data_IF_887426462632
#
_entry.id   IF_887426462632
#
_cell.length_a   1.000
_cell.length_b   1.000
_cell.length_c   1.000
_cell.angle_alpha   90.00
_cell.angle_beta   90.00
_cell.angle_gamma   90.00
#
_symmetry.space_group_name_H-M   'P 1'
#
loop_
_entity.id
_entity.type
_entity.pdbx_description
1 polymer ?
#
# COMPACT_ATOMS: atom_id res chain seq x y z
N UNK A 1 -19.65 3.23 -20.21
CA UNK A 1 -20.01 3.92 -19.37
C UNK A 1 -19.18 3.07 -18.41
N UNK A 2 -17.82 2.89 -18.03
CA UNK A 2 -17.32 2.36 -16.68
C UNK A 2 -17.31 3.55 -15.90
N UNK A 3 -18.87 3.15 -14.86
CA UNK A 3 -18.41 4.45 -13.86
C UNK A 3 -17.14 4.00 -12.68
N UNK A 4 -16.16 4.49 -12.14
CA UNK A 4 -15.35 4.44 -11.49
C UNK A 4 -15.99 3.98 -9.88
N UNK A 5 -16.41 2.42 -10.48
CA UNK A 5 -16.78 2.28 -8.92
C UNK A 5 -15.26 1.79 -8.26
N UNK A 6 -15.48 2.29 -7.03
CA UNK A 6 -14.53 2.05 -5.71
C UNK A 6 -14.51 0.24 -5.18
N UNK A 7 -13.30 -0.12 -5.46
CA UNK A 7 -13.36 -1.55 -5.31
C UNK A 7 -12.11 -1.75 -4.26
N UNK A 8 -12.71 -2.83 -3.15
CA UNK A 8 -11.93 -3.59 -2.73
C UNK A 8 -11.28 -4.88 -3.02
N UNK A 9 -10.54 -5.51 -2.63
CA UNK A 9 -9.73 -6.65 -2.84
C UNK A 9 -11.05 -7.87 -3.02
N UNK A 10 -11.82 -8.08 -2.09
CA UNK A 10 -12.82 -9.25 -2.03
C UNK A 10 -14.27 -8.26 -2.65
N UNK A 11 -14.08 -7.34 -3.52
CA UNK A 11 -15.02 -7.00 -4.25
C UNK A 11 -14.66 -6.81 -5.98
N UNK A 12 -13.28 -6.86 -6.19
CA UNK A 12 -12.77 -7.26 -7.93
C UNK A 12 -14.24 -8.21 -8.38
N UNK A 13 -14.13 -8.10 -9.46
CA UNK A 13 -15.08 -8.66 -10.23
C UNK A 13 -14.26 -9.36 -11.25
N UNK A 14 -14.68 -10.32 -12.20
CA UNK A 14 -14.31 -10.87 -13.57
C UNK A 14 -13.72 -9.89 -14.50
N UNK A 15 -14.01 -8.20 -14.33
CA UNK A 15 -13.42 -7.71 -15.33
C UNK A 15 -12.46 -7.02 -15.00
N UNK A 16 -12.28 -6.99 -13.87
CA UNK A 16 -11.03 -6.50 -12.84
C UNK A 16 -9.59 -7.04 -12.97
N UNK A 17 -10.19 -8.22 -13.66
CA UNK A 17 -9.28 -9.10 -13.48
C UNK A 17 -8.72 -10.12 -14.93
N UNK A 18 -7.25 -9.70 -15.36
CA UNK A 18 -6.67 -10.59 -16.62
C UNK A 18 -5.53 -11.77 -16.27
N UNK A 19 -5.80 -13.16 -16.20
CA UNK A 19 -5.23 -14.20 -16.30
C UNK A 19 -4.36 -14.28 -17.16
N UNK A 20 -3.09 -14.51 -17.19
CA UNK A 20 -2.09 -15.21 -18.21
C UNK A 20 -1.15 -16.74 -17.83
N UNK A 21 -0.87 -16.95 -18.63
CA UNK A 21 0.00 -18.53 -18.26
C UNK A 21 0.91 -18.39 -17.21
N UNK A 22 1.40 -17.44 -16.56
CA UNK A 22 2.16 -17.25 -15.38
C UNK A 22 1.98 -16.11 -14.57
N UNK A 23 0.75 -15.65 -14.70
CA UNK A 23 0.35 -14.18 -14.27
C UNK A 23 -1.05 -13.53 -14.04
N UNK A 24 -1.18 -12.79 -13.20
CA UNK A 24 -2.27 -12.17 -13.19
C UNK A 24 -2.76 -11.34 -12.27
N UNK A 25 -3.07 -10.28 -13.71
CA UNK A 25 -3.22 -8.92 -13.79
C UNK A 25 -4.50 -8.40 -13.02
N UNK A 26 -4.31 -7.57 -11.87
CA UNK A 26 -5.61 -7.05 -11.66
C UNK A 26 -5.39 -5.16 -11.98
N UNK A 27 -6.63 -4.61 -12.59
CA UNK A 27 -6.63 -3.40 -12.85
C UNK A 27 -8.08 -2.63 -12.46
N UNK A 28 -7.60 -1.94 -11.21
CA UNK A 28 -9.06 -1.54 -10.64
C UNK A 28 -9.14 -0.10 -10.14
N UNK A 29 -9.84 0.79 -9.90
CA UNK A 29 -9.99 1.83 -9.43
C UNK A 29 -9.98 1.84 -7.69
N UNK A 30 -8.90 1.38 -6.39
CA UNK A 30 -9.11 1.31 -5.08
C UNK A 30 -10.11 2.11 -4.67
N UNK A 31 -10.76 2.18 -3.17
CA UNK A 31 -11.28 3.16 -1.93
C UNK A 31 -10.23 4.04 -1.68
N UNK A 32 -10.15 4.98 -1.76
CA UNK A 32 -9.20 6.27 -0.92
C UNK A 32 -8.51 6.89 -1.96
N UNK A 33 -8.49 6.22 -3.32
CA UNK A 33 -7.76 6.90 -4.12
C UNK A 33 -6.85 8.33 -4.62
N UNK A 34 -5.66 8.84 -4.33
CA UNK A 34 -5.28 10.14 -5.05
C UNK A 34 -5.82 10.64 -6.29
N UNK A 35 -6.09 9.58 -7.34
CA UNK A 35 -6.57 9.74 -8.83
C UNK A 35 -7.55 9.24 -8.57
N UNK A 36 -8.95 9.15 -8.46
CA UNK A 36 -10.10 8.82 -9.40
C UNK A 36 -9.81 8.69 -10.71
N UNK A 37 -8.88 8.95 -11.25
CA UNK A 37 -8.32 9.18 -12.92
C UNK A 37 -7.61 7.88 -13.26
N UNK A 38 -6.91 7.59 -12.33
CA UNK A 38 -5.93 6.28 -12.88
C UNK A 38 -6.03 5.19 -12.26
N UNK A 39 -6.37 3.81 -12.60
CA UNK A 39 -6.87 2.56 -11.91
C UNK A 39 -5.02 2.34 -12.00
N UNK A 40 -5.11 1.66 -10.34
CA UNK A 40 -4.05 0.61 -9.62
C UNK A 40 -4.09 -0.50 -10.91
N UNK A 41 -3.11 -0.61 -11.38
CA UNK A 41 -2.53 -1.89 -12.41
C UNK A 41 -1.44 -2.63 -11.70
N UNK A 42 -1.48 -3.74 -11.07
CA UNK A 42 -0.87 -5.08 -10.54
C UNK A 42 -0.59 -6.40 -10.97
N UNK A 43 0.59 -6.76 -11.88
CA UNK A 43 0.67 -8.22 -12.20
C UNK A 43 1.63 -8.22 -10.93
N UNK A 44 0.88 -9.44 -10.87
CA UNK A 44 1.28 -10.69 -9.77
C UNK A 44 1.67 -12.14 -10.36
N UNK A 45 2.97 -12.55 -10.60
CA UNK A 45 3.67 -13.57 -10.99
C UNK A 45 3.77 -15.39 -9.69
N UNK A 46 3.28 -14.79 -8.84
CA UNK A 46 3.15 -15.68 -7.42
C UNK A 46 2.43 -17.09 -7.70
N UNK A 47 2.83 -17.71 -7.84
CA UNK A 47 1.77 -19.22 -8.43
C UNK A 47 1.28 -19.59 -7.75
N UNK A 48 1.08 -19.21 -6.04
CA UNK A 48 0.52 -19.42 -5.23
C UNK A 48 -1.17 -18.95 -5.69
N UNK A 49 -0.74 -17.65 -5.50
CA UNK A 49 -2.08 -16.14 -6.00
C UNK A 49 -2.50 -16.72 -7.78
N UNK A 50 -1.66 -17.32 -8.21
CA UNK A 50 -2.19 -17.12 -9.59
C UNK A 50 -2.64 -18.55 -9.55
N UNK A 51 -2.56 -19.60 -8.92
CA UNK A 51 -3.24 -21.17 -9.03
C UNK A 51 -4.54 -20.78 -8.22
N UNK A 52 -4.74 -19.79 -6.83
CA UNK A 52 -5.80 -19.02 -6.42
C UNK A 52 -6.27 -18.49 -7.20
N UNK A 53 -6.23 -17.34 -8.14
CA UNK A 53 -7.29 -16.69 -9.11
C UNK A 53 -7.59 -17.42 -10.25
N UNK A 54 -7.53 -18.45 -11.17
CA UNK A 54 -7.37 -19.53 -11.45
C UNK A 54 -8.25 -20.55 -11.05
N UNK A 55 -8.53 -21.19 -9.86
CA UNK A 55 -9.48 -22.01 -9.41
C UNK A 55 -11.18 -21.13 -9.16
N UNK A 56 -11.08 -19.51 -8.82
CA UNK A 56 -11.89 -19.01 -8.95
C UNK A 56 -12.43 -18.59 -10.07
N UNK A 57 -11.91 -18.98 -11.48
CA UNK A 57 -12.28 -18.70 -12.31
C UNK A 57 -12.01 -17.46 -13.06
N UNK A 58 -11.64 -16.36 -12.27
CA UNK A 58 -11.39 -15.03 -13.09
C UNK A 58 -11.35 -15.33 -14.62
N UNK A 59 -12.03 -13.90 -14.69
CA UNK A 59 -12.13 -13.75 -16.37
C UNK A 59 -12.84 -15.05 -17.53
N UNK A 60 -13.59 -16.05 -16.86
CA UNK A 60 -13.89 -16.91 -17.72
C UNK A 60 -15.77 -17.28 -17.93
N UNK A 61 -16.54 -16.04 -16.61
CA UNK A 61 -18.22 -15.99 -16.40
C UNK A 61 -18.08 -14.62 -15.78
N UNK A 62 -19.19 -13.91 -16.52
CA UNK A 62 -19.55 -12.44 -15.78
C UNK A 62 -19.82 -12.62 -14.56
N UNK A 63 -18.83 -13.18 -13.60
CA UNK A 63 -19.44 -12.91 -12.12
C UNK A 63 -19.19 -11.42 -11.40
N UNK A 64 -20.01 -11.40 -11.00
CA UNK A 64 -20.71 -10.19 -10.04
C UNK A 64 -19.24 -10.30 -9.16
N UNK A 65 -18.35 -11.10 -8.35
CA UNK A 65 -17.44 -11.30 -7.90
C UNK A 65 -16.72 -12.03 -8.07
N UNK A 66 -15.01 -11.98 -7.66
CA UNK A 66 -14.34 -13.28 -7.94
C UNK A 66 -14.54 -13.94 -6.47
N UNK A 67 -14.33 -13.37 -5.87
CA UNK A 67 -14.25 -13.91 -4.31
C UNK A 67 -16.04 -13.97 -3.60
N UNK A 68 -16.75 -14.80 -4.40
CA UNK A 68 -18.33 -14.70 -4.17
C UNK A 68 -18.46 -14.87 -2.40
N UNK A 69 -18.24 -15.55 -1.84
CA UNK A 69 -18.00 -16.62 -0.51
C UNK A 69 -17.13 -15.33 0.23
N UNK A 70 -16.66 -14.17 0.27
CA UNK A 70 -16.00 -13.53 0.61
C UNK A 70 -16.25 -12.40 1.23
N UNK A 71 -16.26 -12.10 2.59
CA UNK A 71 -16.97 -10.44 2.73
C UNK A 71 -15.76 -10.38 3.79
N UNK A 72 -16.20 -8.91 4.44
CA UNK A 72 -15.16 -8.19 5.47
C UNK A 72 -15.04 -9.03 7.34
N UNK A 73 -16.63 -9.70 7.18
CA UNK A 73 -16.59 -10.25 8.86
C UNK A 73 -15.72 -11.58 8.56
N UNK A 74 -15.83 -12.43 7.41
CA UNK A 74 -14.88 -13.69 7.20
C UNK A 74 -13.76 -13.60 7.16
N UNK A 75 -13.11 -12.26 6.46
CA UNK A 75 -11.93 -11.92 6.49
C UNK A 75 -11.14 -11.54 7.66
N UNK A 76 -12.01 -10.54 8.56
CA UNK A 76 -11.92 -10.20 10.01
C UNK A 76 -11.71 -11.72 10.77
N UNK A 77 -12.59 -12.36 10.48
CA UNK A 77 -12.59 -13.98 11.38
C UNK A 77 -11.30 -14.80 11.10
N UNK A 78 -10.73 -14.71 9.78
CA UNK A 78 -9.78 -15.06 9.41
C UNK A 78 -8.56 -15.08 9.97
N UNK A 79 -8.05 -13.60 9.78
CA UNK A 79 -7.11 -12.74 10.59
C UNK A 79 -6.87 -12.73 11.85
N UNK A 80 -8.11 -12.61 12.90
CA UNK A 80 -8.45 -12.76 14.01
C UNK A 80 -7.73 -15.12 14.50
N UNK A 81 -7.60 -15.33 13.61
CA UNK A 81 -7.45 -16.95 14.01
C UNK A 81 -5.78 -16.98 13.67
N UNK A 82 -5.77 -16.50 12.76
CA UNK A 82 -4.00 -16.45 11.96
C UNK A 82 -3.30 -15.13 13.23
N UNK A 83 -3.84 -14.21 13.60
CA UNK A 83 -3.36 -13.34 14.42
C UNK A 83 -4.00 -12.31 15.15
N UNK A 84 -3.81 -14.32 16.50
CA UNK A 84 -5.20 -13.46 17.42
C UNK A 84 -5.07 -12.73 18.37
N UNK A 85 -3.31 -12.04 18.77
CA UNK A 85 -2.68 -11.19 19.60
C UNK A 85 -2.66 -9.93 18.47
N UNK A 86 -3.02 -8.78 18.63
CA UNK A 86 -2.05 -7.51 18.31
C UNK A 86 -0.95 -6.81 18.47
N UNK A 87 -0.62 -5.85 18.68
CA UNK A 87 0.32 -5.84 18.99
C UNK A 87 -0.27 -4.95 20.40
N UNK A 88 0.71 -5.71 21.45
CA UNK A 88 0.82 -4.78 22.48
C UNK A 88 -0.65 -4.99 23.12
N UNK A 89 -1.55 -5.82 23.24
CA UNK A 89 -2.46 -6.05 23.57
C UNK A 89 -3.58 -5.30 23.55
N UNK A 90 -3.44 -4.48 22.24
CA UNK A 90 -4.86 -4.06 20.97
C UNK A 90 -5.84 -4.94 20.81
N UNK A 91 -6.66 -5.00 20.17
CA UNK A 91 -8.16 -5.10 19.12
C UNK A 91 -6.88 -6.19 17.95
N UNK A 92 -7.21 -7.24 17.30
CA UNK A 92 -6.41 -8.14 16.69
C UNK A 92 -5.83 -7.61 15.53
N UNK A 93 -4.59 -7.99 15.27
CA UNK A 93 -4.25 -7.43 13.72
C UNK A 93 -4.95 -7.62 12.89
N UNK A 94 -5.00 -6.26 11.65
CA UNK A 94 -6.32 -6.38 10.82
C UNK A 94 -5.89 -6.10 9.14
N UNK A 95 -6.17 -6.23 7.88
CA UNK A 95 -5.75 -5.85 6.88
C UNK A 95 -5.47 -4.87 6.75
N UNK A 96 -5.28 -3.44 7.36
CA UNK A 96 -5.23 -2.18 7.43
C UNK A 96 -3.82 -2.28 7.87
N UNK A 97 -3.11 -3.25 9.01
CA UNK A 97 -1.76 -3.32 9.20
C UNK A 97 -0.92 -4.32 8.49
N UNK A 98 -1.51 -5.25 7.59
CA UNK A 98 -0.97 -5.78 6.53
C UNK A 98 -0.36 -4.74 5.55
N UNK A 99 -1.01 -3.89 5.14
CA UNK A 99 -1.09 -2.51 4.43
C UNK A 99 0.40 -1.77 4.77
N UNK A 100 -0.05 -1.10 5.97
CA UNK A 100 0.89 -0.76 7.18
C UNK A 100 2.71 -1.00 7.28
N UNK A 101 2.08 -2.50 7.39
CA UNK A 101 3.73 -3.70 7.30
C UNK A 101 4.28 -3.55 5.70
N UNK A 102 4.27 -3.61 4.65
CA UNK A 102 4.18 -3.56 3.31
C UNK A 102 5.03 -2.19 3.36
N UNK A 103 4.04 -1.10 3.24
CA UNK A 103 4.48 0.41 3.27
C UNK A 103 5.67 0.85 4.49
N UNK A 104 5.56 0.25 5.52
CA UNK A 104 6.97 0.70 6.36
C UNK A 104 8.07 -0.04 6.08
N UNK A 105 8.11 -1.15 5.69
CA UNK A 105 9.20 -2.32 5.06
C UNK A 105 9.83 -1.44 3.73
N UNK A 106 8.92 -0.99 2.60
CA UNK A 106 8.95 -0.35 1.62
C UNK A 106 9.79 1.00 1.60
N UNK A 107 9.28 1.73 2.34
CA UNK A 107 10.32 3.13 2.98
C UNK A 107 11.53 3.01 3.66
N UNK A 108 11.08 1.93 4.65
CA UNK A 108 12.91 1.34 5.09
C UNK A 108 13.60 1.02 4.15
N UNK A 109 13.53 0.32 2.80
CA UNK A 109 14.22 -0.20 2.10
C UNK A 109 14.67 0.88 1.48
N UNK A 110 13.74 1.96 0.79
CA UNK A 110 13.78 2.99 -0.22
C UNK A 110 15.20 3.53 0.45
N UNK A 111 15.30 4.14 2.16
CA UNK A 111 15.90 4.47 2.54
C UNK A 111 17.21 4.19 3.23
N UNK A 112 17.33 2.82 2.81
CA UNK A 112 18.44 2.05 3.04
C UNK A 112 19.57 2.02 2.01
N UNK A 113 19.02 1.82 0.99
CA UNK A 113 19.32 2.04 -0.78
C UNK A 113 19.88 3.53 -0.69
N UNK A 114 19.49 4.23 0.33
CA UNK A 114 20.20 5.74 -0.22
C UNK A 114 22.19 5.48 0.25
N UNK A 115 22.80 4.91 -0.41
CA UNK A 115 24.41 4.87 -0.18
C UNK A 115 24.47 6.30 0.02
N UNK A 116 25.92 6.59 0.63
CA UNK A 116 26.22 7.61 1.89
C UNK A 116 26.39 8.83 0.41
N UNK A 117 26.88 8.27 -0.09
CA UNK A 117 27.11 10.04 -1.70
C UNK A 117 25.92 10.36 -1.93
N UNK A 118 24.97 9.65 -1.86
CA UNK A 118 23.74 9.81 -2.67
C UNK A 118 22.55 10.77 -0.56
N UNK A 119 23.48 10.90 0.11
CA UNK A 119 22.40 11.27 1.36
C UNK A 119 22.21 13.12 1.19
N UNK A 120 21.03 13.47 0.98
CA UNK A 120 20.83 14.50 1.71
C UNK A 120 21.91 15.68 1.65
N UNK A 121 22.24 16.51 1.41
CA UNK A 121 22.93 17.64 2.44
C UNK A 121 22.23 18.90 2.64
N UNK A 122 21.11 18.79 2.75
CA UNK A 122 20.16 19.93 3.03
C UNK A 122 18.80 19.46 2.84
N UNK A 123 18.05 20.58 4.03
CA UNK A 123 16.82 20.05 4.83
C UNK A 123 15.84 19.89 3.41
N UNK A 124 16.02 20.95 2.13
CA UNK A 124 15.41 20.29 1.06
C UNK A 124 15.46 19.19 -0.03
N UNK A 125 16.68 19.17 0.23
CA UNK A 125 16.83 17.81 -0.74
C UNK A 125 16.33 16.48 0.53
N UNK A 126 16.20 16.19 1.35
CA UNK A 126 15.57 15.51 2.36
C UNK A 126 13.87 15.58 2.19
N UNK A 127 13.74 16.78 2.22
CA UNK A 127 12.18 16.76 1.99
C UNK A 127 11.63 16.52 0.53
N UNK A 128 12.73 16.70 -0.06
CA UNK A 128 12.40 15.92 -2.19
C UNK A 128 12.51 14.62 -2.02
N UNK A 129 13.47 13.92 -1.25
CA UNK A 129 13.60 12.59 -0.98
C UNK A 129 12.60 12.10 -0.59
N UNK A 130 12.19 12.30 0.46
CA UNK A 130 11.41 12.27 1.37
C UNK A 130 9.88 12.07 0.80
N UNK A 131 9.53 13.17 0.04
CA UNK A 131 7.99 13.42 -0.77
C UNK A 131 8.21 12.05 -2.26
N UNK A 132 9.41 12.07 -2.65
CA UNK A 132 9.68 11.10 -3.85
C UNK A 132 9.44 9.54 -2.84
N UNK A 133 9.81 9.01 -2.19
CA UNK A 133 9.80 7.86 -1.77
C UNK A 133 8.38 7.50 -1.27
N UNK A 134 7.33 8.80 -0.36
CA UNK A 134 5.96 8.50 -0.37
C UNK A 134 5.06 8.76 -1.67
N UNK A 135 5.70 9.39 -2.57
CA UNK A 135 4.79 9.17 -4.05
C UNK A 135 5.45 8.09 -4.47
N UNK A 136 6.45 7.35 -4.47
CA UNK A 136 7.27 5.98 -5.09
C UNK A 136 5.76 4.91 -4.26
N UNK A 137 5.59 4.88 -2.85
CA UNK A 137 4.85 3.89 -2.20
C UNK A 137 3.66 4.26 -2.19
N UNK A 138 3.29 5.43 -2.04
CA UNK A 138 1.73 5.19 -2.20
C UNK A 138 1.20 5.18 -3.92
N UNK A 139 1.59 5.00 -4.48
CA UNK A 139 1.75 4.68 -6.03
C UNK A 139 1.52 3.17 -5.89
N UNK A 140 1.98 2.51 -4.98
CA UNK A 140 2.06 1.03 -4.90
C UNK A 140 0.91 0.27 -4.58
N UNK A 141 0.34 1.54 -3.35
CA UNK A 141 -1.14 0.74 -2.66
C UNK A 141 -1.93 1.80 -2.88
N UNK A 142 -1.79 2.82 -3.98
CA UNK A 142 -3.04 3.73 -4.64
C UNK A 142 -3.55 5.02 -3.25
N UNK A 143 -2.35 5.39 -2.33
CA UNK A 143 -2.43 6.59 -1.84
C UNK A 143 -2.02 7.67 -2.14
N UNK A 144 -2.60 8.44 -1.43
CA UNK A 144 -1.57 9.86 -1.69
C UNK A 144 -0.28 10.01 -0.69
N UNK A 145 0.68 10.48 -1.31
CA UNK A 145 2.25 10.67 -0.40
C UNK A 145 1.84 10.99 1.28
N UNK A 146 1.39 12.28 1.45
CA UNK A 146 0.60 12.30 2.72
C UNK A 146 0.04 11.34 3.75
N UNK A 147 -1.52 10.53 3.21
CA UNK A 147 -1.71 9.66 3.43
C UNK A 147 -0.91 8.25 4.04
N UNK A 148 0.20 7.94 2.85
CA UNK A 148 1.08 6.98 3.08
C UNK A 148 1.89 7.16 3.95
N UNK A 149 2.72 8.72 4.36
CA UNK A 149 2.88 8.60 5.15
C UNK A 149 2.48 8.92 7.09
N UNK A 150 1.51 9.40 6.74
CA UNK A 150 0.75 9.73 8.00
C UNK A 150 -0.28 8.36 8.58
N UNK A 151 -0.42 7.46 7.78
CA UNK A 151 -1.30 6.53 8.36
C UNK A 151 -0.81 5.14 7.94
N UNK A 152 0.25 4.98 6.84
CA UNK A 152 0.93 3.63 7.25
C UNK A 152 1.99 3.50 7.25
N UNK A 153 2.92 4.53 7.68
CA UNK A 153 4.44 3.99 7.91
C UNK A 153 4.78 4.65 9.68
N UNK A 154 5.55 3.50 10.34
CA UNK A 154 5.51 3.66 11.41
C UNK A 154 6.55 5.53 10.95
N UNK A 155 6.77 6.23 11.94
CA UNK A 155 7.56 7.63 11.82
C UNK A 155 8.75 7.24 12.27
N UNK A 156 9.44 6.57 12.80
CA UNK A 156 11.05 6.02 13.39
C UNK A 156 11.64 5.93 12.31
N UNK A 157 10.99 5.08 11.82
CA UNK A 157 11.42 4.49 10.42
C UNK A 157 12.50 5.93 9.50
N UNK A 158 11.99 7.07 9.34
CA UNK A 158 12.24 8.32 8.23
C UNK A 158 12.90 9.24 9.46
N UNK A 159 12.32 8.96 11.22
CA UNK A 159 12.33 10.23 11.65
C UNK A 159 14.29 9.73 12.57
N UNK A 160 14.73 8.89 12.82
CA UNK A 160 15.80 7.84 12.78
C UNK A 160 17.15 8.75 11.78
N UNK A 161 16.54 8.53 10.93
CA UNK A 161 16.97 8.69 9.27
C UNK A 161 17.43 10.49 9.34
N UNK A 162 16.32 11.29 9.47
CA UNK A 162 16.39 13.05 9.47
C UNK A 162 17.32 13.28 10.87
N UNK A 163 17.31 12.44 11.99
CA UNK A 163 18.14 12.54 13.11
C UNK A 163 19.66 12.57 12.70
N UNK A 164 19.85 11.76 12.07
CA UNK A 164 21.46 10.87 11.91
C UNK A 164 21.80 11.67 10.64
N UNK A 165 21.52 12.96 10.04
CA UNK A 165 21.55 13.92 9.10
C UNK A 165 21.14 14.97 9.60
N UNK A 166 20.79 15.18 10.72
CA UNK A 166 20.26 16.60 11.43
C UNK A 166 19.67 17.70 10.77
N UNK A 167 18.47 16.63 10.38
CA UNK A 167 17.04 17.30 9.62
C UNK A 167 16.02 17.30 10.21
N UNK A 168 14.87 17.92 10.50
CA UNK A 168 13.39 17.95 10.94
C UNK A 168 12.95 17.16 9.64
N UNK A 169 12.40 16.17 10.61
CA UNK A 169 11.40 14.49 10.01
C UNK A 169 10.06 15.50 9.07
N UNK A 170 9.38 16.24 9.86
CA UNK A 170 8.08 16.93 9.96
C UNK A 170 7.48 17.71 8.70
N UNK A 171 6.93 17.52 7.95
CA UNK A 171 6.60 17.57 6.58
C UNK A 171 6.40 19.46 6.93
N UNK A 172 7.06 20.06 5.82
CA UNK A 172 7.56 21.41 5.71
C UNK A 172 6.22 22.51 5.88
N UNK A 173 4.90 21.99 5.71
CA UNK A 173 3.92 22.67 6.43
C UNK A 173 3.50 22.44 8.11
N UNK A 174 4.12 22.01 8.58
CA UNK A 174 4.03 21.60 9.95
C UNK A 174 5.61 22.09 10.59
N UNK A 175 6.18 22.70 9.91
CA UNK A 175 7.60 23.41 10.57
C UNK A 175 7.29 24.74 11.45
N UNK A 176 7.83 25.45 12.41
CA UNK A 176 7.50 26.89 12.67
C UNK A 176 8.98 27.21 11.79
N UNK A 177 8.69 28.48 11.40
CA UNK A 177 9.78 29.35 10.72
C UNK A 177 10.20 29.44 12.27
N UNK A 178 11.66 30.12 12.00
CA UNK A 178 12.41 30.28 12.69
C UNK A 178 11.62 32.49 12.85
N UNK A 179 11.74 32.90 14.42
CA UNK A 179 11.20 34.57 14.50
C UNK A 179 12.34 35.18 14.34
#
# INVERSE_FOLDING_TARGET
NLEARHVTINQLKAQDVTLNKGSVRLRFYPKGAASREDPLDITIRDPVIVGIFRKHKAGKIRKEKIFEDMNGKKIKLYMDRVYPEGFEGEEGFSAHDLRAVFVTEHVAAMIAAIGPRSQPKTQAEFDKRMKLIFTTVGNLIGDKPDVTRNSYTVPEVYEKWAADLGFDARPKKDRKEPA
#
